data_IF_610874201647
#
_entry.id   IF_610874201647
#
_cell.length_a   1.000
_cell.length_b   1.000
_cell.length_c   1.000
_cell.angle_alpha   90.00
_cell.angle_beta   90.00
_cell.angle_gamma   90.00
#
_symmetry.space_group_name_H-M   'P 1'
#
loop_
_entity.id
_entity.type
_entity.pdbx_description
1 polymer ?
#
# COMPACT_ATOMS: atom_id res chain seq x y z
N UNK A 1 13.15 1.00 -2.48
CA UNK A 1 13.89 0.02 -3.13
C UNK A 1 15.27 -0.75 -3.04
N UNK A 2 15.12 -1.62 -2.65
CA UNK A 2 16.87 -2.19 -2.41
C UNK A 2 16.86 -2.73 -3.93
N UNK A 3 18.34 -2.00 -3.79
CA UNK A 3 18.81 -2.97 -4.89
C UNK A 3 19.68 -3.56 -4.45
N UNK A 4 19.34 -4.81 -5.10
CA UNK A 4 20.01 -6.25 -4.31
C UNK A 4 21.58 -6.36 -5.02
N UNK A 5 22.19 -5.87 -3.72
CA UNK A 5 23.87 -6.27 -4.07
C UNK A 5 24.58 -4.29 -3.89
N UNK A 6 23.37 -3.28 -3.42
CA UNK A 6 24.26 -2.00 -2.99
C UNK A 6 24.40 -2.24 -1.40
N UNK A 7 26.06 -1.75 -1.08
CA UNK A 7 26.29 -1.67 -0.13
C UNK A 7 25.53 0.05 0.43
N UNK A 8 24.42 -0.67 2.01
CA UNK A 8 23.92 0.67 2.24
C UNK A 8 25.41 1.31 3.02
N UNK A 9 24.54 2.60 2.34
CA UNK A 9 25.45 3.93 2.83
C UNK A 9 25.30 4.34 4.35
N UNK A 10 26.70 4.77 4.98
CA UNK A 10 26.43 4.96 6.19
C UNK A 10 25.23 5.91 6.81
N UNK A 11 24.60 6.80 6.00
CA UNK A 11 24.28 7.61 5.59
C UNK A 11 22.77 7.52 5.78
N UNK A 12 21.96 6.05 5.38
CA UNK A 12 20.87 5.44 4.97
C UNK A 12 20.17 5.56 6.32
N UNK A 13 18.95 5.92 6.19
CA UNK A 13 17.62 5.80 6.95
C UNK A 13 16.77 4.65 7.19
N UNK A 14 16.99 4.48 8.74
CA UNK A 14 16.73 2.88 8.82
C UNK A 14 15.23 2.51 8.09
N UNK A 15 14.84 1.53 7.27
CA UNK A 15 13.89 0.58 6.91
C UNK A 15 12.45 1.19 7.97
N UNK A 16 11.84 2.71 7.73
CA UNK A 16 11.22 2.68 8.00
C UNK A 16 9.43 3.96 7.46
N UNK A 17 8.79 4.30 8.07
CA UNK A 17 7.56 5.34 6.72
C UNK A 17 8.12 6.36 7.81
N UNK A 18 8.40 7.38 6.80
CA UNK A 18 8.54 8.75 6.85
C UNK A 18 7.96 9.52 6.54
N UNK A 19 7.61 10.92 7.51
CA UNK A 19 6.54 11.98 6.91
C UNK A 19 7.86 13.03 6.83
N UNK A 20 7.44 13.91 5.24
CA UNK A 20 8.56 15.16 5.22
C UNK A 20 7.42 16.08 5.19
N UNK A 21 8.12 17.31 6.32
CA UNK A 21 6.71 18.34 6.79
C UNK A 21 6.99 19.29 5.79
N UNK A 22 5.98 20.11 5.57
CA UNK A 22 5.42 20.98 4.57
C UNK A 22 6.51 21.95 4.91
N UNK A 23 6.89 22.73 3.97
CA UNK A 23 8.10 23.72 4.04
C UNK A 23 8.89 24.09 4.85
N UNK A 24 9.55 23.15 5.37
CA UNK A 24 10.52 22.70 6.28
C UNK A 24 11.73 21.77 5.98
N UNK A 25 11.70 21.14 4.89
CA UNK A 25 12.86 19.96 4.55
C UNK A 25 12.75 19.26 5.78
N UNK A 26 12.01 19.08 6.74
CA UNK A 26 12.43 18.39 7.88
C UNK A 26 11.76 16.98 8.00
N UNK A 27 12.45 15.85 7.77
CA UNK A 27 12.11 14.41 7.94
C UNK A 27 11.96 13.75 9.19
N UNK A 28 10.63 12.98 9.18
CA UNK A 28 10.65 12.77 10.74
C UNK A 28 10.01 11.40 10.49
N UNK A 29 10.78 10.29 11.20
CA UNK A 29 10.26 8.84 11.18
C UNK A 29 9.44 8.58 11.86
N UNK A 30 8.11 8.52 11.61
CA UNK A 30 6.91 8.49 12.05
C UNK A 30 6.19 6.98 12.34
N UNK A 31 6.54 6.01 11.29
CA UNK A 31 6.72 4.45 12.01
C UNK A 31 7.64 3.91 11.57
N UNK A 32 7.99 2.40 12.90
CA UNK A 32 9.06 1.95 12.65
C UNK A 32 8.88 0.48 12.93
N UNK A 33 7.89 0.10 13.27
CA UNK A 33 6.79 -1.29 13.55
C UNK A 33 6.26 -1.61 12.60
N UNK A 34 6.70 -1.29 11.33
CA UNK A 34 6.35 -2.32 10.20
C UNK A 34 7.26 -2.90 9.66
N UNK A 35 7.27 -3.96 9.51
CA UNK A 35 8.66 -5.07 9.07
C UNK A 35 9.68 -4.66 7.58
N UNK A 36 8.85 -4.65 6.46
CA UNK A 36 9.43 -4.13 5.64
C UNK A 36 8.12 -3.53 4.74
N UNK A 37 8.05 -1.81 4.95
CA UNK A 37 7.03 -1.51 4.55
C UNK A 37 7.12 -0.93 2.79
N UNK A 38 6.10 -1.13 2.40
CA UNK A 38 6.16 -1.07 0.97
C UNK A 38 5.00 0.38 0.60
N UNK A 39 4.33 -0.48 -0.04
CA UNK A 39 2.78 0.85 -0.67
C UNK A 39 2.44 1.23 1.02
N UNK A 40 1.80 2.76 0.47
CA UNK A 40 1.42 3.51 1.13
C UNK A 40 0.59 4.67 0.51
N UNK A 41 -0.71 4.91 1.35
CA UNK A 41 -1.85 5.64 1.04
C UNK A 41 -2.68 5.97 2.32
N UNK A 42 -3.19 7.55 2.41
CA UNK A 42 -4.19 7.75 3.16
C UNK A 42 -5.47 7.49 2.69
N UNK A 43 -6.63 7.60 4.03
CA UNK A 43 -7.67 7.71 3.70
C UNK A 43 -8.33 9.01 3.35
N UNK A 44 -9.61 9.19 2.61
CA UNK A 44 -9.71 10.34 1.26
C UNK A 44 -10.15 11.47 2.62
N UNK A 45 -9.91 11.07 3.87
CA UNK A 45 -10.12 12.27 5.15
C UNK A 45 -9.14 12.97 5.63
N UNK A 46 -8.00 12.55 4.94
CA UNK A 46 -6.93 11.92 5.30
C UNK A 46 -5.93 11.82 6.77
N UNK A 47 -7.32 10.99 7.71
CA UNK A 47 -7.01 10.77 9.09
C UNK A 47 -6.62 9.28 9.37
N UNK A 48 -6.45 8.54 8.17
CA UNK A 48 -6.04 7.03 8.29
C UNK A 48 -4.94 6.97 7.77
N UNK A 49 -4.34 6.40 7.98
CA UNK A 49 -2.39 6.09 7.07
C UNK A 49 -2.61 4.78 6.79
N UNK A 50 -3.21 3.79 5.38
CA UNK A 50 -2.69 2.82 5.53
C UNK A 50 -1.19 2.28 5.16
N UNK A 51 -1.01 1.43 5.04
CA UNK A 51 1.03 0.61 5.10
C UNK A 51 1.11 -0.73 4.86
N UNK A 52 1.61 -1.11 3.67
CA UNK A 52 1.72 -2.47 3.60
C UNK A 52 2.86 -2.83 4.27
N UNK A 53 2.73 -4.02 4.49
CA UNK A 53 4.19 -4.86 5.40
C UNK A 53 4.65 -6.08 4.45
N UNK A 54 5.48 -6.18 3.89
CA UNK A 54 5.79 -6.78 2.68
C UNK A 54 5.92 -7.91 2.87
N UNK A 55 6.82 -8.33 4.38
CA UNK A 55 7.21 -9.34 5.24
C UNK A 55 5.75 -9.84 6.04
N UNK A 56 4.82 -8.60 6.29
CA UNK A 56 3.17 -8.79 7.28
C UNK A 56 2.81 -9.76 6.63
N UNK A 57 1.70 -10.20 7.62
CA UNK A 57 0.52 -10.72 7.63
C UNK A 57 -1.28 -9.82 7.21
N UNK A 58 -0.76 -8.65 7.27
CA UNK A 58 -1.94 -7.73 7.10
C UNK A 58 -1.48 -6.15 6.59
N UNK A 59 -2.46 -5.88 6.58
CA UNK A 59 -2.33 -4.14 5.94
C UNK A 59 -2.49 -3.80 7.58
N UNK A 60 -1.76 -2.89 7.56
CA UNK A 60 -1.54 -1.72 8.78
C UNK A 60 -2.47 -0.69 8.53
N UNK A 61 -2.79 -0.02 9.55
CA UNK A 61 -3.44 1.37 9.64
C UNK A 61 -2.93 1.84 10.42
N UNK A 62 -2.91 3.38 10.65
CA UNK A 62 -2.65 4.41 11.81
C UNK A 62 -3.67 5.28 11.95
N UNK A 63 -3.94 6.25 13.05
CA UNK A 63 -4.46 7.14 13.10
C UNK A 63 -3.52 8.33 13.02
N UNK A 64 -3.65 8.95 11.55
CA UNK A 64 -2.46 10.60 11.54
C UNK A 64 -3.14 11.39 12.61
N UNK A 65 -2.03 11.98 13.20
CA UNK A 65 -2.48 13.11 13.98
C UNK A 65 -2.43 14.80 13.34
N UNK A 66 -2.98 15.53 14.01
CA UNK A 66 -2.44 16.93 13.48
C UNK A 66 -0.90 17.46 13.02
N UNK A 67 -0.59 16.87 13.68
CA UNK A 67 0.96 16.87 13.61
C UNK A 67 1.80 15.97 12.71
N UNK A 68 0.92 15.64 12.07
CA UNK A 68 1.94 14.42 10.72
C UNK A 68 2.54 13.33 11.50
N UNK A 69 1.83 13.47 13.11
CA UNK A 69 2.70 11.93 13.77
C UNK A 69 1.46 11.22 13.72
N UNK A 70 1.82 9.39 13.69
CA UNK A 70 1.07 8.58 13.76
C UNK A 70 1.07 8.13 15.57
N UNK A 71 -0.68 7.23 15.38
CA UNK A 71 -1.01 6.37 16.27
C UNK A 71 -1.88 5.33 16.64
N UNK A 72 -1.77 4.56 17.47
CA UNK A 72 -2.99 3.22 17.58
C UNK A 72 -3.13 2.92 15.66
N UNK A 73 -1.46 2.21 16.01
CA UNK A 73 -1.55 0.85 14.89
C UNK A 73 -2.57 -0.27 15.38
N UNK A 74 -3.33 -0.53 13.70
CA UNK A 74 -3.73 -1.43 13.87
C UNK A 74 -3.60 -2.88 12.93
N UNK A 75 -4.12 -4.00 13.06
CA UNK A 75 -4.10 -5.04 11.92
C UNK A 75 -5.77 -4.95 11.47
N UNK A 76 -5.00 -4.13 9.79
CA UNK A 76 -6.76 -3.59 9.58
C UNK A 76 -7.36 -4.92 8.97
N UNK A 77 -6.69 -5.25 7.63
CA UNK A 77 -7.18 -6.34 7.11
C UNK A 77 -5.69 -7.37 6.67
N UNK A 78 -6.48 -8.76 6.86
CA UNK A 78 -5.50 -10.31 6.77
C UNK A 78 -5.57 -10.77 5.15
N UNK A 79 -3.91 -10.41 4.66
CA UNK A 79 -3.84 -11.10 3.87
C UNK A 79 -4.01 -12.54 3.36
N UNK A 80 -4.11 -13.09 2.12
CA UNK A 80 -4.26 -14.67 1.21
C UNK A 80 -2.78 -14.07 1.35
N UNK A 81 -1.99 -15.28 1.93
CA UNK A 81 -0.44 -15.62 1.65
C UNK A 81 -0.16 -16.26 0.31
N UNK A 82 0.43 -16.17 -0.37
CA UNK A 82 1.05 -16.87 -1.56
C UNK A 82 2.20 -16.93 -1.83
N UNK A 83 3.46 -16.46 -0.74
CA UNK A 83 4.85 -16.51 -0.81
C UNK A 83 5.29 -16.87 0.39
N UNK A 84 6.30 -17.98 0.07
CA UNK A 84 7.00 -18.68 1.23
C UNK A 84 8.35 -18.18 0.85
N UNK A 85 8.87 -16.86 2.20
CA UNK A 85 10.58 -16.88 1.58
C UNK A 85 11.08 -17.75 3.03
N UNK A 86 12.34 -17.30 3.25
CA UNK A 86 13.30 -17.86 4.74
C UNK A 86 13.19 -17.07 5.56
N UNK A 87 12.37 -15.92 5.61
CA UNK A 87 11.27 -15.11 7.11
C UNK A 87 10.02 -15.76 7.04
N UNK A 88 9.45 -17.18 6.10
CA UNK A 88 8.56 -17.45 6.53
C UNK A 88 7.34 -17.07 4.99
N UNK A 89 6.18 -17.60 5.35
CA UNK A 89 5.12 -16.85 4.78
C UNK A 89 4.59 -15.39 4.54
N UNK A 90 4.76 -14.72 3.86
CA UNK A 90 4.96 -13.29 3.46
C UNK A 90 3.92 -13.20 2.94
N UNK A 91 3.24 -11.66 3.21
CA UNK A 91 2.13 -11.18 2.30
C UNK A 91 2.61 -10.25 0.78
N UNK A 92 4.09 -10.56 0.78
CA UNK A 92 4.34 -9.77 -0.82
C UNK A 92 3.91 -8.54 -0.90
N UNK A 93 2.71 -7.86 0.03
CA UNK A 93 2.50 -6.49 -0.20
C UNK A 93 3.11 -5.52 -0.90
N UNK A 94 2.54 -5.25 -2.43
CA UNK A 94 3.83 -3.58 -2.96
C UNK A 94 2.72 -3.26 -2.81
N UNK A 95 2.46 -2.65 -3.58
CA UNK A 95 1.82 -0.93 -3.41
C UNK A 95 0.34 -1.08 -3.29
N UNK A 96 -0.17 -0.16 -2.90
CA UNK A 96 -2.03 0.53 -2.46
C UNK A 96 -2.50 1.57 -2.97
N UNK A 97 -3.71 1.57 -3.44
CA UNK A 97 -4.82 2.54 -3.66
C UNK A 97 -6.01 2.02 -2.54
N UNK A 98 -6.94 3.03 -2.64
CA UNK A 98 -7.83 3.31 -2.24
C UNK A 98 -8.74 4.00 -3.41
N UNK A 99 -10.87 3.23 -3.37
CA UNK A 99 -11.31 4.02 -4.11
C UNK A 99 -12.15 4.93 -2.87
N UNK A 100 -13.47 5.75 -3.60
CA UNK A 100 -13.76 6.71 -3.00
C UNK A 100 -15.31 6.33 -1.98
N UNK A 101 -15.02 4.93 -1.91
CA UNK A 101 -15.88 4.24 -0.99
C UNK A 101 -15.53 4.03 0.31
N UNK A 102 -14.10 3.96 0.55
CA UNK A 102 -13.03 3.94 1.04
C UNK A 102 -12.72 2.29 1.63
N UNK A 103 -12.84 1.31 0.00
CA UNK A 103 -11.99 0.09 -0.45
C UNK A 103 -10.75 0.26 -0.23
N UNK A 104 -9.74 -0.36 0.53
CA UNK A 104 -8.49 -0.31 0.12
C UNK A 104 -8.11 -1.32 -1.16
N UNK A 105 -7.16 -1.39 -1.92
CA UNK A 105 -6.75 -2.42 -3.03
C UNK A 105 -5.55 -2.10 -3.13
N UNK A 106 -4.74 -3.98 -2.81
CA UNK A 106 -3.48 -3.97 -2.34
C UNK A 106 -2.90 -5.00 -3.29
N UNK A 107 -1.50 -4.88 -3.73
CA UNK A 107 -1.07 -5.54 -5.05
C UNK A 107 -0.55 -6.84 -4.11
N UNK A 108 -0.83 -7.96 -4.53
CA UNK A 108 0.14 -8.98 -3.38
C UNK A 108 0.63 -10.31 -4.82
N UNK A 109 1.04 -11.13 -4.14
CA UNK A 109 1.09 -12.29 -5.16
C UNK A 109 -0.32 -13.37 -5.42
N UNK A 110 -0.94 -12.81 -4.32
CA UNK A 110 -2.58 -13.78 -4.65
C UNK A 110 -3.21 -12.51 -5.78
N UNK A 111 -2.92 -11.42 -6.28
CA UNK A 111 -3.54 -10.37 -6.76
C UNK A 111 -4.15 -8.99 -6.53
N UNK A 112 -4.87 -8.59 -6.56
CA UNK A 112 -4.95 -7.25 -5.96
C UNK A 112 -6.34 -7.58 -5.29
N UNK A 113 -5.89 -7.82 -4.07
CA UNK A 113 -6.81 -8.14 -2.66
C UNK A 113 -7.26 -6.76 -2.43
N UNK A 114 -8.60 -6.70 -2.16
CA UNK A 114 -9.60 -5.79 -1.74
C UNK A 114 -10.50 -6.11 -0.20
N UNK A 115 -10.41 -4.49 0.49
CA UNK A 115 -10.55 -4.69 1.78
C UNK A 115 -11.42 -3.91 1.52
N UNK A 116 -12.66 -3.93 2.41
CA UNK A 116 -14.03 -3.42 2.69
C UNK A 116 -13.42 -1.67 3.68
N UNK A 117 -14.23 -0.83 3.73
CA UNK A 117 -13.52 0.33 4.86
C UNK A 117 -13.30 -0.18 6.19
N UNK A 118 -13.75 -1.25 6.95
CA UNK A 118 -13.70 -1.95 7.92
C UNK A 118 -12.24 -2.85 7.90
N UNK A 119 -11.88 -3.30 6.80
CA UNK A 119 -11.04 -4.23 7.00
C UNK A 119 -11.37 -5.66 6.22
N UNK A 120 -12.11 -5.95 6.27
CA UNK A 120 -12.82 -7.48 5.96
C UNK A 120 -12.50 -7.43 4.33
N UNK A 121 -12.03 -8.81 3.58
CA UNK A 121 -11.57 -9.20 2.84
C UNK A 121 -12.43 -9.24 1.85
N UNK A 122 -12.93 -8.79 0.75
CA UNK A 122 -13.80 -8.81 -0.49
C UNK A 122 -13.62 -9.56 -1.20
N UNK A 123 -12.64 -10.02 -1.50
CA UNK A 123 -12.21 -10.97 -2.75
C UNK A 123 -10.92 -10.22 -3.27
N UNK A 124 -10.66 -11.09 -4.51
CA UNK A 124 -9.26 -10.88 -5.56
C UNK A 124 -9.34 -10.41 -6.97
N UNK A 125 -8.89 -9.58 -7.17
CA UNK A 125 -9.14 -9.50 -8.52
C UNK A 125 -7.39 -9.91 -9.13
N UNK A 126 -7.75 -10.75 -9.74
CA UNK A 126 -6.15 -12.29 -10.62
C UNK A 126 -5.77 -10.76 -11.69
N UNK A 127 -4.66 -11.51 -11.54
CA UNK A 127 -3.72 -10.56 -13.10
C UNK A 127 -3.75 -11.39 -14.06
N UNK A 128 -4.13 -11.08 -15.11
CA UNK A 128 -4.26 -11.56 -16.02
C UNK A 128 -2.57 -12.31 -16.81
N UNK A 129 -1.67 -12.33 -16.31
CA UNK A 129 -0.55 -13.08 -16.24
C UNK A 129 0.02 -13.98 -15.08
N UNK A 130 0.80 -14.89 -15.04
CA UNK A 130 1.87 -15.27 -13.86
C UNK A 130 2.42 -14.74 -12.88
N UNK A 131 2.59 -13.52 -13.54
CA UNK A 131 3.48 -12.19 -12.91
C UNK A 131 2.25 -11.65 -11.84
N UNK A 132 3.01 -11.49 -10.65
CA UNK A 132 2.27 -10.82 -9.60
C UNK A 132 2.14 -9.47 -9.74
N UNK A 133 1.03 -8.38 -9.38
CA UNK A 133 0.93 -7.07 -9.49
C UNK A 133 2.09 -6.08 -8.33
N UNK A 134 2.50 -5.44 -8.68
CA UNK A 134 3.36 -4.60 -8.08
C UNK A 134 2.79 -3.24 -7.76
N UNK A 135 1.73 -2.18 -8.25
CA UNK A 135 1.42 -1.24 -8.11
C UNK A 135 -0.27 -1.17 -8.30
N UNK A 136 -0.63 -0.03 -7.93
CA UNK A 136 -2.57 -0.07 -8.77
C UNK A 136 -2.49 1.38 -8.42
N UNK A 137 -3.49 2.04 -9.27
CA UNK A 137 -4.15 2.93 -9.04
C UNK A 137 -4.85 3.62 -9.89
N UNK A 138 -6.40 3.99 -9.45
CA UNK A 138 -7.50 4.48 -10.33
C UNK A 138 -7.15 6.03 -11.08
N UNK A 139 -7.49 5.81 -12.25
CA UNK A 139 -7.46 6.42 -13.66
C UNK A 139 -8.60 6.57 -14.52
N UNK A 140 -8.66 7.69 -15.36
CA UNK A 140 -9.20 7.36 -16.60
C UNK A 140 -10.62 8.19 -16.23
N UNK A 141 -11.40 8.24 -17.51
CA UNK A 141 -12.69 8.95 -17.32
C UNK A 141 -13.55 8.49 -16.31
N UNK A 142 -13.77 9.73 -15.15
CA UNK A 142 -14.60 9.31 -14.22
C UNK A 142 -14.26 8.75 -13.27
N UNK A 143 -12.74 8.20 -13.11
CA UNK A 143 -11.90 7.84 -12.23
C UNK A 143 -12.32 6.14 -12.18
N UNK A 144 -12.96 5.43 -13.21
CA UNK A 144 -13.42 4.25 -12.91
C UNK A 144 -12.84 3.03 -13.51
N UNK A 145 -11.26 3.25 -13.83
CA UNK A 145 -10.52 2.28 -13.83
C UNK A 145 -9.61 1.78 -13.47
N UNK A 146 -9.08 1.30 -12.27
CA UNK A 146 -8.08 0.55 -11.52
C UNK A 146 -6.75 0.14 -12.78
N UNK A 147 -5.95 0.89 -12.64
CA UNK A 147 -4.87 0.69 -13.57
C UNK A 147 -4.06 -0.27 -12.50
N UNK A 148 -3.37 -0.99 -13.22
CA UNK A 148 -2.44 -1.75 -12.30
C UNK A 148 -0.91 -2.00 -13.16
N UNK A 149 0.01 -2.51 -12.54
CA UNK A 149 1.75 -2.76 -13.15
C UNK A 149 2.26 -3.68 -12.42
N UNK A 150 2.85 -4.78 -13.51
CA UNK A 150 4.00 -5.51 -12.38
C UNK A 150 4.77 -5.84 -13.91
N UNK A 151 5.43 -6.32 -13.16
CA UNK A 151 7.04 -7.36 -14.10
C UNK A 151 7.26 -7.07 -15.87
N UNK A 152 6.59 -5.56 -16.25
CA UNK A 152 7.34 -5.30 -17.63
C UNK A 152 5.53 -4.75 -18.14
N UNK A 153 4.47 -5.11 -17.39
CA UNK A 153 3.21 -5.18 -18.08
C UNK A 153 2.26 -3.75 -17.40
N UNK A 154 1.56 -3.50 -17.73
CA UNK A 154 0.57 -2.36 -17.49
C UNK A 154 -0.96 -3.03 -17.76
N UNK A 155 -1.72 -3.11 -17.41
CA UNK A 155 -3.82 -2.95 -17.25
C UNK A 155 -4.37 -2.85 -16.45
N UNK A 156 -5.80 -2.46 -17.61
CA UNK A 156 -6.76 -1.61 -16.59
C UNK A 156 -7.87 -2.73 -16.26
N UNK A 157 -8.65 -2.29 -15.44
CA UNK A 157 -10.03 -3.04 -14.88
C UNK A 157 -11.30 -1.93 -14.79
N UNK A 158 -11.92 -1.66 -15.52
CA UNK A 158 -13.18 -1.39 -15.55
C UNK A 158 -14.04 -1.59 -13.74
N UNK A 159 -14.06 -0.40 -12.84
CA UNK A 159 -14.52 -0.64 -11.69
C UNK A 159 -15.65 -0.40 -11.15
N UNK A 160 -16.97 -0.98 -10.09
CA UNK A 160 -17.96 -0.38 -9.93
C UNK A 160 -17.98 0.85 -9.55
N UNK A 161 -16.71 0.84 -8.39
CA UNK A 161 -16.12 2.09 -8.11
C UNK A 161 -15.47 3.00 -8.23
N UNK A 162 -15.47 4.32 -8.10
CA UNK A 162 -14.52 5.42 -8.58
C UNK A 162 -13.27 5.19 -7.36
N UNK A 163 -12.03 5.84 -7.92
CA UNK A 163 -10.90 6.20 -7.21
C UNK A 163 -11.40 7.47 -6.34
N UNK A 164 -10.72 8.56 -5.56
CA UNK A 164 -11.28 9.07 -4.55
C UNK A 164 -10.87 10.27 -5.17
N UNK A 165 -12.16 11.10 -5.31
CA UNK A 165 -11.91 12.64 -6.34
C UNK A 165 -11.26 13.45 -5.29
N UNK A 166 -10.51 14.45 -6.27
CA UNK A 166 -9.96 15.57 -5.57
C UNK A 166 -8.45 15.75 -5.09
N UNK A 167 -8.27 14.57 -5.25
CA UNK A 167 -6.73 14.22 -4.82
C UNK A 167 -5.29 14.67 -5.75
N UNK A 168 -4.82 15.78 -5.57
CA UNK A 168 -3.60 15.37 -6.33
C UNK A 168 -2.99 14.66 -6.01
N UNK A 169 -2.32 13.73 -6.84
CA UNK A 169 -0.68 13.22 -7.17
C UNK A 169 0.14 13.48 -7.88
#
# INVERSE_FOLDING_TARGET
CYQIGATPSPNDLPQSVYYIAPNSHKVIRVASDVRRPNGITLSADDKTLYVNDWDGAYLLTYDVQPDGTLKNRKNFGKYTLKEETDHGLVSGADGLCIDSAGHTFATTPAGVQVFSAKGEHLGDIEAPYDMPPQNCGFGGPGNSYLYVTGRGVVYRIHTLSAGVKDRGK
#
